data_IF_354768576583
#
_entry.id   IF_354768576583
#
_cell.length_a   1.000
_cell.length_b   1.000
_cell.length_c   1.000
_cell.angle_alpha   90.00
_cell.angle_beta   90.00
_cell.angle_gamma   90.00
#
_symmetry.space_group_name_H-M   'P 1'
#
loop_
_entity.id
_entity.type
_entity.pdbx_description
1 polymer ?
#
# COMPACT_ATOMS: atom_id res chain seq x y z
N UNK A 1 -47.10 -0.37 2.94
CA UNK A 1 -46.24 -0.98 3.87
C UNK A 1 -44.99 0.05 3.81
N UNK A 2 -44.74 1.36 4.43
CA UNK A 2 -44.05 2.19 4.46
C UNK A 2 -42.80 2.35 5.49
N UNK A 3 -41.65 2.92 5.41
CA UNK A 3 -40.87 3.33 6.40
C UNK A 3 -40.42 2.30 7.89
N UNK A 4 -39.28 1.63 7.36
CA UNK A 4 -38.69 1.04 8.75
C UNK A 4 -37.65 1.92 8.79
N UNK A 5 -37.39 2.37 7.80
CA UNK A 5 -35.73 2.90 7.83
C UNK A 5 -36.00 4.54 8.67
N UNK A 6 -36.97 5.24 8.14
CA UNK A 6 -36.88 6.50 8.54
C UNK A 6 -36.46 6.55 10.24
N UNK A 7 -36.97 5.84 11.05
CA UNK A 7 -37.63 5.78 12.52
C UNK A 7 -35.86 5.04 12.99
N UNK A 8 -35.15 4.54 12.49
CA UNK A 8 -33.65 4.61 13.03
C UNK A 8 -33.18 5.96 12.80
N UNK A 9 -33.36 6.58 11.82
CA UNK A 9 -32.16 7.90 11.50
C UNK A 9 -32.33 9.00 12.29
N UNK A 10 -33.99 9.15 12.88
CA UNK A 10 -33.88 10.62 14.28
C UNK A 10 -33.31 9.84 15.35
N UNK A 11 -33.12 8.33 15.62
CA UNK A 11 -32.43 8.05 17.09
C UNK A 11 -30.70 8.03 17.23
N UNK A 12 -29.88 8.24 15.77
CA UNK A 12 -28.47 8.74 15.11
C UNK A 12 -28.24 10.00 15.86
N UNK A 13 -29.01 11.08 15.18
CA UNK A 13 -28.64 12.05 14.92
C UNK A 13 -29.21 12.57 16.90
N UNK A 14 -29.96 12.18 17.59
CA UNK A 14 -29.69 12.28 19.18
C UNK A 14 -28.76 11.82 19.57
N UNK A 15 -28.59 10.34 19.53
CA UNK A 15 -27.06 10.02 20.08
C UNK A 15 -25.96 10.14 19.69
N UNK A 16 -25.83 10.77 18.34
CA UNK A 16 -24.04 11.10 17.90
C UNK A 16 -23.68 12.47 19.03
N UNK A 17 -24.78 12.88 18.99
CA UNK A 17 -24.37 14.10 19.47
C UNK A 17 -24.09 14.12 21.30
N UNK A 18 -24.20 13.06 22.10
CA UNK A 18 -23.74 13.40 23.50
C UNK A 18 -22.02 12.68 23.12
N UNK A 19 -21.23 13.64 24.12
CA UNK A 19 -19.64 12.51 24.60
C UNK A 19 -19.69 11.34 24.50
N UNK A 20 -20.73 10.63 25.05
CA UNK A 20 -20.59 9.28 24.98
C UNK A 20 -21.77 8.34 24.41
N UNK A 21 -21.28 7.54 23.16
CA UNK A 21 -22.11 6.60 22.58
C UNK A 21 -22.40 5.24 23.59
N UNK A 22 -23.24 4.56 23.80
CA UNK A 22 -23.01 3.21 24.62
C UNK A 22 -22.62 2.20 23.60
N UNK A 23 -21.81 1.07 24.11
CA UNK A 23 -21.73 0.20 22.96
C UNK A 23 -22.68 -0.90 22.87
N UNK A 24 -23.56 -1.13 23.63
CA UNK A 24 -25.04 -1.68 22.67
C UNK A 24 -25.48 -0.87 21.65
N UNK A 25 -25.20 0.70 21.85
CA UNK A 25 -25.70 1.57 20.49
C UNK A 25 -24.65 1.21 19.29
N UNK A 26 -23.56 1.71 19.44
CA UNK A 26 -22.32 1.39 18.68
C UNK A 26 -22.20 -0.17 17.96
N UNK A 27 -22.84 -1.33 18.43
CA UNK A 27 -22.68 -2.55 17.99
C UNK A 27 -23.86 -2.57 17.47
N UNK A 28 -24.89 -2.22 17.64
CA UNK A 28 -26.21 -2.45 16.48
C UNK A 28 -26.41 -1.15 15.65
N UNK A 29 -25.57 0.13 15.48
CA UNK A 29 -25.86 0.41 14.44
C UNK A 29 -24.80 -0.03 13.42
N UNK A 30 -23.55 -0.70 13.67
CA UNK A 30 -22.23 -1.22 12.75
C UNK A 30 -23.00 -2.52 12.18
N UNK A 31 -23.64 -3.14 12.72
CA UNK A 31 -24.39 -4.31 12.29
C UNK A 31 -25.61 -3.98 11.19
N UNK A 32 -26.67 -3.15 11.85
CA UNK A 32 -27.45 -2.25 10.93
C UNK A 32 -26.78 -2.19 9.67
N UNK A 33 -25.91 -0.84 9.77
CA UNK A 33 -24.93 -0.44 8.51
C UNK A 33 -23.81 -1.30 7.26
N UNK A 34 -23.88 -2.84 7.98
CA UNK A 34 -23.26 -3.62 6.84
C UNK A 34 -24.30 -4.56 6.44
N UNK A 35 -25.53 -4.60 6.57
CA UNK A 35 -26.72 -5.13 6.05
C UNK A 35 -27.55 -4.35 5.11
N UNK A 36 -27.35 -2.86 4.94
CA UNK A 36 -27.57 -2.12 4.39
C UNK A 36 -27.29 -2.25 2.79
N UNK A 37 -28.51 -1.88 2.08
CA UNK A 37 -28.12 -1.68 0.39
C UNK A 37 -27.42 -0.31 0.04
N UNK A 38 -26.94 -0.33 -1.12
CA UNK A 38 -26.01 0.90 -1.45
C UNK A 38 -27.00 2.20 -1.11
N UNK A 39 -28.34 2.06 -1.52
CA UNK A 39 -28.97 3.64 -1.28
C UNK A 39 -29.79 3.90 -0.04
N UNK A 40 -29.20 3.09 0.74
CA UNK A 40 -29.62 3.06 2.24
C UNK A 40 -28.41 3.39 2.87
N UNK A 41 -27.14 3.09 2.41
CA UNK A 41 -25.98 3.28 3.15
C UNK A 41 -25.84 4.92 2.69
N UNK A 42 -26.09 5.20 1.48
CA UNK A 42 -25.73 6.95 1.18
C UNK A 42 -26.63 7.72 2.04
N UNK A 43 -28.15 7.30 2.17
CA UNK A 43 -28.58 8.09 3.24
C UNK A 43 -27.90 8.01 4.31
N UNK A 44 -27.75 6.80 5.02
CA UNK A 44 -27.11 7.04 6.41
C UNK A 44 -25.78 7.90 6.45
N UNK A 45 -25.11 7.91 5.57
CA UNK A 45 -23.86 8.41 5.01
C UNK A 45 -24.06 9.89 5.34
N UNK A 46 -25.36 10.57 4.58
CA UNK A 46 -25.78 12.15 4.43
C UNK A 46 -26.29 12.61 5.92
N UNK A 47 -26.83 11.71 6.68
CA UNK A 47 -27.57 11.59 8.09
C UNK A 47 -26.16 12.04 8.91
N UNK A 48 -24.97 10.98 8.60
CA UNK A 48 -23.79 11.22 9.55
C UNK A 48 -23.40 12.46 9.09
N UNK A 49 -23.19 12.52 8.31
CA UNK A 49 -21.79 13.91 7.69
C UNK A 49 -23.02 14.88 8.04
N UNK A 50 -24.07 15.43 8.03
CA UNK A 50 -24.84 16.27 8.01
C UNK A 50 -25.01 16.74 9.94
N UNK A 51 -25.12 15.68 10.79
CA UNK A 51 -25.55 15.49 12.18
C UNK A 51 -24.26 15.57 12.85
N UNK A 52 -23.36 15.40 12.20
CA UNK A 52 -22.04 15.17 12.87
C UNK A 52 -21.15 17.07 12.79
N UNK A 53 -20.93 17.78 13.63
CA UNK A 53 -20.41 19.10 13.49
C UNK A 53 -18.70 18.58 14.00
N UNK A 54 -17.94 19.60 13.47
CA UNK A 54 -16.72 19.49 13.14
C UNK A 54 -15.84 18.77 14.14
N UNK A 55 -15.98 18.80 14.96
CA UNK A 55 -15.28 18.28 16.19
C UNK A 55 -15.92 16.93 16.42
N UNK A 56 -17.28 16.73 16.42
CA UNK A 56 -18.52 14.87 16.79
C UNK A 56 -17.75 13.83 16.21
N UNK A 57 -17.22 14.38 14.51
CA UNK A 57 -16.16 12.45 13.80
C UNK A 57 -15.20 12.26 14.52
N UNK A 58 -14.28 13.29 15.37
CA UNK A 58 -13.23 12.42 15.90
C UNK A 58 -13.59 11.49 16.78
N UNK A 59 -14.27 11.59 17.59
CA UNK A 59 -15.18 11.22 19.22
C UNK A 59 -15.67 10.25 18.88
N UNK A 60 -16.49 10.00 17.97
CA UNK A 60 -17.34 8.78 17.20
C UNK A 60 -16.48 7.80 16.54
N UNK A 61 -15.08 7.93 16.05
CA UNK A 61 -14.26 7.36 15.23
C UNK A 61 -13.60 6.78 16.22
N UNK A 62 -13.07 7.30 17.37
CA UNK A 62 -12.50 6.67 18.59
C UNK A 62 -13.50 5.62 19.08
N UNK A 63 -14.82 6.14 19.93
CA UNK A 63 -15.54 5.27 20.02
C UNK A 63 -15.80 3.68 19.08
N UNK A 64 -16.03 3.99 18.05
CA UNK A 64 -15.99 2.91 17.40
C UNK A 64 -14.48 1.78 17.15
N UNK A 65 -13.77 2.46 17.02
CA UNK A 65 -12.18 2.07 17.18
C UNK A 65 -12.30 1.08 18.65
N UNK A 66 -12.76 1.87 19.20
CA UNK A 66 -12.51 0.94 21.00
C UNK A 66 -13.25 -0.13 21.27
N UNK A 67 -15.12 0.08 20.60
CA UNK A 67 -15.82 -0.79 20.98
C UNK A 67 -16.59 -1.57 20.22
N UNK A 68 -15.83 -2.00 19.19
CA UNK A 68 -16.38 -2.64 18.05
C UNK A 68 -15.08 -3.58 17.73
N UNK A 69 -15.53 -5.17 18.15
CA UNK A 69 -14.65 -6.26 17.58
C UNK A 69 -13.83 -5.82 16.22
N UNK A 70 -12.88 -5.32 15.96
CA UNK A 70 -12.43 -4.64 13.84
C UNK A 70 -12.89 -3.31 13.73
N UNK A 71 -13.13 -2.43 14.75
CA UNK A 71 -12.74 -1.54 14.65
C UNK A 71 -12.72 -0.77 13.23
N UNK A 72 -11.37 -0.66 13.49
CA UNK A 72 -10.12 -0.04 12.87
C UNK A 72 -10.74 -0.80 10.97
N UNK A 73 -11.22 -1.77 10.58
CA UNK A 73 -11.84 -2.45 9.45
C UNK A 73 -13.24 -1.81 9.01
N UNK A 74 -13.86 -1.61 10.38
CA UNK A 74 -14.90 -1.29 9.74
C UNK A 74 -15.25 0.69 9.53
N UNK A 75 -14.13 1.22 10.38
CA UNK A 75 -13.73 2.28 9.30
C UNK A 75 -13.18 2.84 8.11
N UNK A 76 -12.33 1.63 7.75
CA UNK A 76 -11.86 1.93 6.52
C UNK A 76 -12.59 1.54 4.99
N UNK A 77 -13.57 0.57 5.61
CA UNK A 77 -14.84 -0.24 5.04
C UNK A 77 -16.11 0.97 4.72
N UNK A 78 -15.39 1.75 5.90
CA UNK A 78 -16.93 3.49 5.82
C UNK A 78 -16.48 4.05 4.76
N UNK A 79 -14.78 4.72 5.25
CA UNK A 79 -14.80 5.40 4.12
C UNK A 79 -15.08 4.73 2.69
N UNK A 80 -14.35 3.62 2.57
CA UNK A 80 -14.79 3.04 0.88
C UNK A 80 -16.42 2.99 0.51
N UNK A 81 -17.05 3.00 0.90
CA UNK A 81 -18.62 3.20 0.70
C UNK A 81 -19.28 4.77 0.53
N UNK A 82 -18.12 5.52 1.63
CA UNK A 82 -18.02 6.78 1.36
C UNK A 82 -17.76 7.22 0.44
N UNK A 83 -16.49 6.70 -0.46
CA UNK A 83 -16.15 7.37 -1.23
C UNK A 83 -16.87 6.79 -2.88
N UNK A 84 -17.23 5.59 -3.05
CA UNK A 84 -18.30 5.36 -3.56
C UNK A 84 -19.62 5.63 -3.82
N UNK A 85 -20.39 6.46 -2.72
CA UNK A 85 -21.32 7.28 -3.36
C UNK A 85 -20.97 9.01 -3.51
N UNK A 86 -19.95 9.27 -2.74
CA UNK A 86 -19.07 10.74 -3.61
C UNK A 86 -19.22 10.22 -5.28
N UNK A 87 -18.76 9.10 -5.45
CA UNK A 87 -19.01 9.08 -7.17
C UNK A 87 -19.67 9.06 -7.89
N UNK A 88 -21.08 8.79 -7.29
CA UNK A 88 -22.20 8.76 -7.83
C UNK A 88 -23.14 9.95 -7.85
N UNK A 89 -22.99 10.79 -6.54
CA UNK A 89 -23.84 12.05 -6.25
C UNK A 89 -23.35 12.93 -6.60
N UNK A 90 -24.06 13.70 -7.63
CA UNK A 90 -24.63 15.01 -8.50
C UNK A 90 -24.89 15.99 -7.72
N UNK A 91 -25.40 16.28 -6.64
CA UNK A 91 -26.08 17.51 -5.70
C UNK A 91 -24.82 18.16 -5.00
N UNK A 92 -24.88 19.20 -5.41
CA UNK A 92 -23.25 19.78 -5.17
C UNK A 92 -23.69 20.12 -3.07
N UNK A 93 -25.05 20.36 -2.94
CA UNK A 93 -24.73 20.65 -1.46
C UNK A 93 -24.13 19.45 -0.59
N UNK A 94 -25.14 18.21 -0.95
CA UNK A 94 -24.37 17.21 -0.56
C UNK A 94 -23.02 16.14 -0.49
N UNK A 95 -22.25 16.64 -1.76
CA UNK A 95 -20.99 16.70 -2.36
C UNK A 95 -20.14 17.50 -1.22
N UNK A 96 -20.34 18.33 -0.20
CA UNK A 96 -19.49 19.18 0.13
C UNK A 96 -19.60 18.76 1.48
N UNK A 97 -20.81 18.60 2.25
CA UNK A 97 -20.85 17.76 3.30
C UNK A 97 -20.24 16.21 3.13
N UNK A 98 -20.37 15.41 2.02
CA UNK A 98 -19.97 14.26 2.37
C UNK A 98 -17.90 14.29 1.93
N UNK A 99 -17.51 15.15 1.29
CA UNK A 99 -16.23 15.19 1.40
C UNK A 99 -15.64 15.79 2.65
N UNK A 100 -16.56 16.75 3.64
CA UNK A 100 -15.74 17.00 4.31
C UNK A 100 -15.35 16.11 5.58
N UNK A 101 -16.35 14.87 5.76
CA UNK A 101 -16.53 13.61 6.25
C UNK A 101 -15.29 12.77 5.72
N UNK A 102 -15.26 12.46 4.58
CA UNK A 102 -14.08 11.62 4.23
C UNK A 102 -12.78 12.23 4.16
N UNK A 103 -12.41 13.65 4.66
CA UNK A 103 -11.54 14.32 4.81
C UNK A 103 -11.15 13.80 6.44
N UNK A 104 -12.35 14.38 6.97
CA UNK A 104 -11.76 13.80 8.47
C UNK A 104 -11.35 12.74 8.64
N UNK A 105 -12.33 11.52 8.02
CA UNK A 105 -11.94 10.02 7.96
C UNK A 105 -10.46 9.61 7.57
N UNK A 106 -10.10 10.10 6.35
CA UNK A 106 -9.02 10.26 6.32
C UNK A 106 -7.63 10.54 6.84
N UNK A 107 -7.96 11.97 7.44
CA UNK A 107 -6.91 12.38 8.31
C UNK A 107 -6.47 11.51 9.78
N UNK A 108 -7.75 10.79 10.29
CA UNK A 108 -7.92 9.65 11.51
C UNK A 108 -7.44 8.58 11.25
N UNK A 109 -7.60 8.03 9.61
CA UNK A 109 -7.14 6.98 9.71
C UNK A 109 -5.56 7.43 9.15
N UNK A 110 -5.22 8.68 8.22
CA UNK A 110 -4.25 8.45 8.14
C UNK A 110 -2.68 8.75 9.43
N UNK A 111 -3.24 9.00 10.77
CA UNK A 111 -2.76 9.08 11.78
C UNK A 111 -2.32 7.67 12.59
N UNK A 112 -3.41 6.88 12.75
CA UNK A 112 -3.31 5.38 12.73
C UNK A 112 -2.11 4.38 12.15
N UNK A 113 -2.70 4.70 10.58
CA UNK A 113 -1.69 3.28 9.86
C UNK A 113 -0.65 4.08 9.59
N UNK A 114 0.47 5.03 10.43
CA UNK A 114 1.87 5.34 10.10
C UNK A 114 2.69 4.21 10.13
N UNK A 115 3.29 4.38 8.88
CA UNK A 115 4.51 3.13 7.86
C UNK A 115 5.46 2.51 9.28
N UNK A 116 5.48 3.27 9.83
CA UNK A 116 6.51 2.45 11.59
C UNK A 116 5.95 1.27 11.72
N UNK A 117 4.85 1.05 11.91
CA UNK A 117 3.92 -0.34 12.11
C UNK A 117 3.27 -1.03 11.52
N UNK A 118 3.98 -0.76 9.90
CA UNK A 118 3.84 -1.75 8.67
C UNK A 118 4.32 -2.99 8.96
N UNK A 119 4.18 -4.45 8.93
CA UNK A 119 4.63 -5.26 9.43
C UNK A 119 4.99 -6.38 7.81
N UNK A 120 5.99 -6.28 7.00
CA UNK A 120 6.82 -6.71 5.83
C UNK A 120 6.32 -8.13 6.25
N UNK A 121 5.81 -9.16 5.96
CA UNK A 121 5.54 -10.83 5.80
C UNK A 121 6.02 -11.61 4.50
N UNK A 122 6.19 -12.48 4.47
CA UNK A 122 6.81 -13.10 3.10
C UNK A 122 5.23 -13.93 3.06
N UNK A 123 4.48 -13.91 1.90
CA UNK A 123 3.79 -15.17 1.73
C UNK A 123 3.94 -16.16 1.07
N UNK A 124 4.08 -17.32 1.44
CA UNK A 124 4.41 -18.69 0.99
C UNK A 124 2.86 -19.74 0.98
N UNK A 125 3.19 -20.66 0.25
CA UNK A 125 1.97 -21.57 -0.38
C UNK A 125 1.96 -22.56 1.03
N UNK A 126 3.14 -22.99 1.38
CA UNK A 126 3.31 -23.90 2.80
C UNK A 126 3.16 -23.36 3.91
N UNK A 127 3.93 -22.24 4.66
CA UNK A 127 3.61 -21.79 5.93
C UNK A 127 2.64 -20.37 5.79
N UNK A 128 2.44 -19.68 5.41
CA UNK A 128 0.83 -18.78 5.11
C UNK A 128 -0.45 -19.33 5.25
N UNK A 129 -1.47 -18.73 6.43
CA UNK A 129 -2.33 -19.31 6.54
C UNK A 129 -3.23 -19.77 5.33
N UNK A 130 -4.12 -20.88 5.29
CA UNK A 130 -4.97 -20.63 3.98
C UNK A 130 -6.09 -19.30 3.93
N UNK A 131 -6.49 -19.30 4.70
CA UNK A 131 -7.65 -17.99 4.83
C UNK A 131 -7.02 -16.25 4.38
N UNK A 132 -5.33 -16.16 4.91
CA UNK A 132 -4.41 -15.41 3.90
C UNK A 132 -4.39 -15.89 2.22
N UNK A 133 -4.32 -16.82 1.95
CA UNK A 133 -4.05 -17.43 0.67
C UNK A 133 -5.33 -16.95 -0.17
N UNK A 134 -6.62 -17.35 0.38
CA UNK A 134 -8.04 -16.80 -0.25
C UNK A 134 -7.93 -15.43 -0.36
N UNK A 135 -7.60 -14.62 0.50
CA UNK A 135 -7.54 -12.93 0.19
C UNK A 135 -6.82 -12.57 -0.73
N UNK A 136 -5.46 -12.97 -0.89
CA UNK A 136 -4.66 -12.57 -1.63
C UNK A 136 -5.71 -12.78 -3.43
N UNK A 137 -5.85 -14.37 -3.05
CA UNK A 137 -6.72 -14.82 -4.75
C UNK A 137 -7.72 -13.69 -5.27
N UNK A 138 -8.70 -13.40 -4.03
CA UNK A 138 -9.43 -12.33 -3.81
C UNK A 138 -9.66 -10.56 -4.45
N UNK A 139 -8.35 -10.36 -4.01
CA UNK A 139 -7.76 -9.13 -3.72
C UNK A 139 -6.84 -8.61 -5.65
N UNK A 140 -6.29 -9.97 -6.11
CA UNK A 140 -4.87 -9.46 -7.03
C UNK A 140 -5.82 -9.02 -8.10
N UNK A 141 -5.72 -7.27 -8.41
CA UNK A 141 -6.88 -6.63 -9.48
C UNK A 141 -5.89 -6.62 -10.48
N UNK A 142 -4.62 -7.03 -10.79
CA UNK A 142 -3.85 -7.00 -11.72
C UNK A 142 -4.00 -7.79 -12.70
N UNK A 143 -3.51 -9.13 -11.94
CA UNK A 143 -3.63 -10.55 -12.69
C UNK A 143 -4.42 -11.49 -11.85
N UNK A 144 -5.95 -11.45 -12.36
CA UNK A 144 -6.96 -12.18 -11.12
C UNK A 144 -6.02 -13.92 -11.22
N UNK A 145 -5.64 -14.10 -9.94
CA UNK A 145 -5.36 -15.74 -9.96
C UNK A 145 -6.73 -16.89 -9.70
N UNK A 146 -7.05 -16.90 -11.16
CA UNK A 146 -8.66 -17.91 -11.02
C UNK A 146 -8.84 -19.30 -10.29
N UNK A 147 -7.05 -19.30 -9.72
CA UNK A 147 -7.89 -21.07 -9.04
C UNK A 147 -6.23 -20.88 -8.55
N UNK A 148 -6.01 -21.70 -7.60
CA UNK A 148 -5.50 -21.85 -6.13
C UNK A 148 -3.98 -22.83 -6.75
N UNK A 149 -4.16 -23.41 -7.84
CA UNK A 149 -2.72 -24.37 -8.38
C UNK A 149 -1.77 -22.87 -8.73
N UNK A 150 -2.96 -21.68 -9.68
CA UNK A 150 -2.24 -20.62 -10.20
C UNK A 150 -1.45 -20.09 -9.16
N UNK A 151 -2.06 -19.88 -7.80
CA UNK A 151 -1.25 -19.02 -6.64
C UNK A 151 -0.29 -20.17 -6.61
N UNK A 152 -0.53 -20.60 -6.25
CA UNK A 152 0.83 -21.80 -5.99
C UNK A 152 1.95 -21.74 -6.68
N UNK A 153 1.92 -21.41 -8.39
CA UNK A 153 3.02 -21.48 -8.84
C UNK A 153 3.68 -20.02 -8.76
N UNK A 154 2.47 -18.93 -8.71
CA UNK A 154 3.27 -17.32 -8.14
C UNK A 154 3.94 -17.26 -6.91
N UNK A 155 3.75 -18.26 -5.89
CA UNK A 155 4.32 -18.18 -4.35
C UNK A 155 5.41 -19.31 -5.04
N UNK A 156 5.61 -20.15 -5.80
CA UNK A 156 6.65 -21.46 -6.41
C UNK A 156 8.34 -20.66 -6.04
N UNK A 157 8.91 -21.62 -6.83
CA UNK A 157 10.14 -21.21 -7.17
C UNK A 157 10.39 -20.12 -7.88
N UNK A 158 11.73 -19.51 -7.66
CA UNK A 158 11.89 -18.11 -8.47
C UNK A 158 10.91 -17.43 -8.43
N UNK A 159 9.60 -17.42 -7.24
CA UNK A 159 8.55 -16.48 -7.18
C UNK A 159 8.79 -16.00 -5.65
N UNK A 160 8.09 -14.90 -5.42
CA UNK A 160 8.28 -14.13 -3.86
C UNK A 160 6.79 -13.42 -4.28
N UNK A 161 6.14 -13.28 -2.61
CA UNK A 161 4.84 -12.42 -2.66
C UNK A 161 5.21 -12.03 -1.31
N UNK A 162 5.24 -10.49 -1.18
CA UNK A 162 5.55 -10.09 0.10
C UNK A 162 3.69 -9.24 0.14
N UNK A 163 3.43 -9.10 1.82
CA UNK A 163 2.39 -8.23 1.80
C UNK A 163 2.57 -7.54 3.36
N UNK A 164 2.33 -6.18 3.62
CA UNK A 164 2.07 -5.32 4.46
C UNK A 164 0.95 -5.80 5.36
N UNK A 165 1.42 -5.96 6.46
CA UNK A 165 -0.02 -6.38 7.51
C UNK A 165 0.26 -4.61 8.62
N UNK A 166 -0.76 -4.88 9.09
CA UNK A 166 -1.44 -3.53 10.38
C UNK A 166 -1.61 -3.86 11.56
N UNK A 167 -1.60 -4.08 13.09
CA UNK A 167 -1.38 -4.20 14.26
C UNK A 167 -2.74 -4.36 14.39
N UNK A 168 -3.71 -3.34 14.09
CA UNK A 168 -4.90 -2.93 14.07
C UNK A 168 -5.80 -3.58 12.94
N UNK A 169 -5.24 -4.56 12.23
CA UNK A 169 -6.02 -5.45 11.39
C UNK A 169 -4.74 -6.44 11.01
N UNK A 170 -5.04 -7.43 11.82
CA UNK A 170 -3.36 -8.35 11.62
C UNK A 170 -3.97 -9.01 10.44
N UNK A 171 -5.31 -9.45 10.69
CA UNK A 171 -5.47 -10.57 9.77
C UNK A 171 -5.86 -10.23 8.21
N UNK A 172 -5.53 -8.87 8.05
CA UNK A 172 -5.97 -8.43 6.39
C UNK A 172 -4.79 -7.75 5.87
N UNK A 173 -4.17 -8.49 4.68
CA UNK A 173 -3.30 -8.07 3.82
C UNK A 173 -3.13 -6.23 3.40
N UNK A 174 -2.87 -5.34 3.84
CA UNK A 174 -3.36 -4.33 3.05
C UNK A 174 -2.57 -4.32 1.82
N UNK A 175 -1.24 -3.99 1.99
CA UNK A 175 -0.38 -4.06 0.28
C UNK A 175 -0.14 -5.64 0.05
N UNK A 176 -0.44 -5.82 -1.17
CA UNK A 176 0.62 -7.30 -1.41
C UNK A 176 1.91 -6.96 -2.68
N UNK A 177 2.48 -7.66 -2.74
CA UNK A 177 3.34 -7.38 -4.19
C UNK A 177 3.77 -8.65 -4.45
N UNK A 178 3.84 -9.12 -5.85
CA UNK A 178 4.38 -10.28 -6.56
C UNK A 178 5.96 -9.31 -7.05
N UNK A 179 6.74 -10.87 -6.39
CA UNK A 179 7.52 -10.48 -7.41
C UNK A 179 8.08 -11.68 -8.21
N UNK A 180 9.05 -11.09 -9.33
CA UNK A 180 9.70 -12.38 -10.03
C UNK A 180 11.55 -12.58 -9.93
N UNK A 181 12.21 -13.92 -9.82
CA UNK A 181 13.39 -13.53 -9.67
C UNK A 181 13.83 -13.80 -11.45
N UNK A 182 14.21 -13.26 -12.07
CA UNK A 182 15.45 -14.14 -13.47
C UNK A 182 16.46 -13.26 -13.39
N UNK A 183 17.03 -14.14 -14.53
CA UNK A 183 18.62 -13.83 -15.13
C UNK A 183 18.21 -12.57 -15.96
N UNK A 184 17.74 -11.86 -16.56
CA UNK A 184 17.51 -10.98 -17.35
C UNK A 184 16.50 -9.72 -16.90
N UNK A 185 15.90 -8.36 -16.84
CA UNK A 185 15.26 -7.85 -16.92
C UNK A 185 14.21 -8.18 -17.58
N UNK A 186 13.08 -8.21 -17.66
CA UNK A 186 11.67 -8.84 -17.78
C UNK A 186 10.85 -7.82 -18.96
N UNK A 187 11.22 -8.34 -20.80
CA UNK A 187 9.89 -7.51 -21.49
C UNK A 187 8.70 -7.58 -21.69
N UNK A 188 8.19 -8.88 -20.91
CA UNK A 188 6.93 -9.48 -20.96
C UNK A 188 6.62 -10.27 -19.72
N UNK A 189 5.72 -10.33 -19.85
CA UNK A 189 4.70 -11.16 -18.42
C UNK A 189 5.26 -12.77 -19.17
N UNK A 190 5.03 -13.45 -20.05
CA UNK A 190 5.45 -14.82 -20.86
C UNK A 190 6.61 -15.14 -20.28
N UNK A 191 7.52 -13.98 -20.77
CA UNK A 191 9.26 -13.96 -20.65
C UNK A 191 9.31 -14.45 -18.96
N UNK A 192 8.41 -13.47 -17.73
CA UNK A 192 8.61 -13.54 -16.47
C UNK A 192 8.02 -15.06 -15.84
N UNK A 193 7.19 -16.00 -16.89
CA UNK A 193 6.51 -17.41 -16.26
C UNK A 193 7.91 -18.42 -17.17
N UNK A 194 7.97 -18.35 -17.97
CA UNK A 194 9.14 -19.11 -18.47
C UNK A 194 10.52 -19.12 -17.78
N UNK A 195 10.67 -17.77 -17.66
CA UNK A 195 11.74 -17.67 -16.88
C UNK A 195 12.25 -18.30 -14.99
N UNK A 196 10.99 -18.11 -14.58
CA UNK A 196 10.95 -18.86 -13.48
C UNK A 196 10.72 -19.97 -13.44
N UNK A 197 10.08 -20.47 -14.53
CA UNK A 197 9.63 -21.95 -14.80
C UNK A 197 10.86 -22.76 -14.98
N UNK A 198 11.91 -22.03 -15.85
CA UNK A 198 13.00 -23.09 -16.14
C UNK A 198 13.93 -22.55 -15.34
N UNK A 199 14.22 -22.21 -14.06
CA UNK A 199 15.31 -21.46 -13.36
C UNK A 199 15.15 -22.81 -12.39
N UNK A 200 16.61 -23.08 -12.91
CA UNK A 200 16.97 -24.45 -12.20
C UNK A 200 17.62 -24.08 -10.68
N UNK A 201 18.23 -22.80 -10.43
CA UNK A 201 18.66 -22.62 -8.97
C UNK A 201 18.24 -21.01 -9.03
N UNK A 202 17.43 -20.86 -7.50
CA UNK A 202 17.72 -19.28 -7.59
C UNK A 202 19.00 -18.25 -7.71
N UNK A 203 20.11 -18.81 -7.30
CA UNK A 203 21.21 -18.05 -7.34
C UNK A 203 21.49 -17.27 -8.70
N UNK A 204 20.66 -18.16 -9.62
CA UNK A 204 21.06 -17.93 -11.08
C UNK A 204 20.35 -16.43 -11.43
N UNK A 205 19.38 -15.78 -10.39
CA UNK A 205 18.39 -14.62 -10.62
C UNK A 205 19.35 -13.27 -10.38
N UNK A 206 19.61 -12.86 -11.88
CA UNK A 206 20.36 -11.61 -11.43
C UNK A 206 18.93 -9.81 -11.59
N UNK A 207 18.33 -10.61 -11.44
CA UNK A 207 16.88 -8.87 -11.39
C UNK A 207 15.57 -9.72 -10.45
N UNK A 208 15.07 -8.99 -9.81
CA UNK A 208 13.75 -8.77 -8.86
C UNK A 208 12.55 -7.78 -9.79
N UNK A 209 11.86 -8.81 -10.48
CA UNK A 209 10.50 -7.45 -11.14
C UNK A 209 9.26 -7.86 -10.45
N UNK A 210 9.56 -6.73 -10.08
CA UNK A 210 7.87 -6.06 -9.31
C UNK A 210 6.39 -6.45 -10.43
N UNK A 211 5.95 -7.05 -10.63
CA UNK A 211 5.57 -7.74 -11.71
C UNK A 211 3.85 -7.18 -11.14
N UNK A 212 3.03 -7.69 -9.98
CA UNK A 212 1.82 -6.83 -9.71
C UNK A 212 2.41 -6.74 -8.11
N UNK A 213 1.20 -5.11 -7.87
CA UNK A 213 1.12 -4.72 -6.64
C UNK A 213 -0.01 -4.18 -6.77
N UNK A 214 -0.88 -5.12 -5.38
CA UNK A 214 -2.50 -4.55 -5.03
C UNK A 214 -2.37 -4.16 -3.63
N UNK A 215 -3.49 -3.42 -3.62
CA UNK A 215 -4.40 -2.80 -2.70
C UNK A 215 -5.23 -3.16 -2.15
N UNK A 216 -5.51 -3.63 -1.63
CA UNK A 216 -6.72 -4.44 -0.49
C UNK A 216 -7.79 -3.84 -0.04
N UNK A 217 -7.86 -2.46 -0.09
CA UNK A 217 -8.77 -1.52 0.92
C UNK A 217 -9.06 0.08 0.30
N UNK A 218 -9.98 -0.57 -0.62
CA UNK A 218 -10.38 1.13 -1.19
C UNK A 218 -10.72 2.61 -0.18
N UNK A 219 -11.04 2.25 0.89
CA UNK A 219 -10.85 3.21 2.02
C UNK A 219 -9.85 3.67 2.59
N UNK A 220 -8.34 3.06 1.82
CA UNK A 220 -7.23 3.18 1.99
C UNK A 220 -6.48 3.52 1.11
N UNK A 221 -7.21 3.59 -0.06
CA UNK A 221 -6.50 4.63 -1.41
C UNK A 221 -5.70 5.66 -1.32
N UNK A 222 -5.80 6.64 -0.21
CA UNK A 222 -4.83 7.99 -0.19
C UNK A 222 -3.73 7.28 0.53
N UNK A 223 -3.63 6.15 1.33
CA UNK A 223 -2.31 6.20 2.24
C UNK A 223 -1.33 5.42 0.74
N UNK A 224 -2.44 4.88 -0.46
CA UNK A 224 -1.21 4.76 -1.59
C UNK A 224 -0.48 5.96 -2.14
N UNK A 225 -0.68 7.27 -1.67
CA UNK A 225 0.35 8.53 -1.80
C UNK A 225 1.23 8.85 -0.62
N UNK A 226 1.22 7.41 0.31
CA UNK A 226 2.44 7.65 1.39
C UNK A 226 2.67 6.38 0.85
N UNK A 227 3.12 5.72 0.11
CA UNK A 227 3.58 4.58 -0.74
C UNK A 227 5.20 5.38 -0.94
N UNK A 228 5.57 6.45 -1.65
CA UNK A 228 6.36 7.09 -1.85
C UNK A 228 7.76 7.36 -1.16
N UNK A 229 7.48 7.30 0.32
CA UNK A 229 8.86 7.29 1.08
C UNK A 229 9.15 5.75 1.69
N UNK A 230 7.79 4.71 1.58
CA UNK A 230 8.64 3.43 1.52
C UNK A 230 9.23 3.18 0.40
N UNK A 231 9.07 3.12 -1.29
CA UNK A 231 9.27 3.15 -2.17
C UNK A 231 10.56 3.21 -2.68
N UNK A 232 10.62 4.92 -1.96
CA UNK A 232 11.93 5.72 -1.99
C UNK A 232 13.14 5.24 -0.80
N UNK A 233 12.39 4.46 0.09
CA UNK A 233 13.41 3.76 1.67
C UNK A 233 14.20 2.82 0.65
N UNK A 234 13.13 1.61 0.29
CA UNK A 234 13.32 0.42 -0.73
C UNK A 234 14.40 0.67 -1.25
N UNK A 235 13.95 1.24 -2.50
CA UNK A 235 14.91 1.90 -3.65
C UNK A 235 16.17 2.50 -3.28
N UNK A 236 16.30 3.29 -2.04
CA UNK A 236 17.52 3.42 -1.67
C UNK A 236 18.56 2.47 -1.01
N UNK A 237 18.03 1.59 -0.21
CA UNK A 237 18.20 0.53 0.03
C UNK A 237 18.99 -0.28 -0.36
N UNK A 238 18.15 -0.83 -1.49
CA UNK A 238 18.31 -1.63 -2.97
C UNK A 238 19.61 -1.43 -3.99
N UNK A 239 19.73 0.14 -3.62
CA UNK A 239 20.87 0.72 -4.62
C UNK A 239 22.06 1.10 -3.63
N UNK A 240 22.20 0.87 -2.23
CA UNK A 240 22.84 1.29 -1.40
C UNK A 240 23.65 0.50 -0.78
N UNK A 241 22.84 -0.45 0.15
CA UNK A 241 22.98 -1.60 0.71
C UNK A 241 23.13 -2.89 0.05
N UNK A 242 21.99 -3.19 -0.75
CA UNK A 242 22.14 -4.46 -1.88
C UNK A 242 23.00 -4.94 -2.09
N UNK A 243 24.58 -5.67 -2.25
CA UNK A 243 25.54 -5.90 -2.99
C UNK A 243 25.43 -7.68 -3.44
N UNK A 244 26.07 -7.44 -4.61
CA UNK A 244 26.95 -9.05 -5.24
C UNK A 244 28.20 -8.88 -5.33
N UNK A 245 29.08 -9.51 -5.09
CA UNK A 245 30.17 -9.83 -4.90
C UNK A 245 30.97 -8.50 -4.31
N UNK A 246 30.45 -8.09 -3.70
CA UNK A 246 30.44 -6.23 -2.42
C UNK A 246 30.46 -5.33 -3.93
N UNK A 247 30.06 -5.17 -4.84
CA UNK A 247 29.66 -4.27 -5.76
C UNK A 247 27.95 -4.01 -5.45
N UNK A 248 27.36 -2.81 -6.07
CA UNK A 248 26.11 -2.62 -6.05
C UNK A 248 25.26 -4.13 -6.85
N UNK A 249 24.22 -3.97 -6.27
CA UNK A 249 23.03 -5.32 -7.13
C UNK A 249 22.70 -4.90 -8.23
N UNK A 250 22.45 -3.11 -8.19
CA UNK A 250 21.61 -2.83 -9.55
C UNK A 250 22.62 -2.56 -10.55
N UNK A 251 22.70 -3.26 -11.87
CA UNK A 251 23.37 -3.02 -13.26
C UNK A 251 23.54 -1.49 -13.19
N UNK A 252 22.85 -1.00 -13.61
CA UNK A 252 23.04 0.83 -13.82
C UNK A 252 23.49 1.42 -12.83
N UNK A 253 22.94 1.36 -11.24
CA UNK A 253 24.13 1.74 -10.23
C UNK A 253 25.59 1.76 -10.13
N UNK A 254 25.72 -0.04 -10.30
CA UNK A 254 27.00 -0.79 -10.73
C UNK A 254 27.95 0.30 -11.44
N UNK A 255 27.19 0.50 -12.93
CA UNK A 255 27.91 0.74 -14.31
C UNK A 255 28.20 2.54 -13.78
N UNK A 256 27.33 3.39 -13.35
CA UNK A 256 27.77 4.69 -12.67
C UNK A 256 28.78 4.86 -11.95
N UNK A 257 28.77 4.09 -10.60
CA UNK A 257 29.29 4.06 -9.71
C UNK A 257 31.02 3.42 -9.90
N UNK A 258 31.24 2.12 -10.70
CA UNK A 258 32.57 2.09 -11.30
C UNK A 258 32.72 3.48 -11.91
N UNK A 259 31.99 4.28 -12.56
CA UNK A 259 32.49 5.33 -13.22
C UNK A 259 32.70 6.46 -12.67
N UNK A 260 33.12 6.20 -10.79
CA UNK A 260 33.27 7.50 -9.89
C UNK A 260 32.37 8.42 -9.86
N UNK A 261 31.04 7.67 -10.00
CA UNK A 261 29.31 8.83 -9.88
C UNK A 261 29.04 8.77 -8.13
N UNK A 262 28.81 9.75 -7.35
CA UNK A 262 27.56 9.65 -6.35
C UNK A 262 26.39 9.25 -6.64
N UNK A 263 25.84 8.10 -5.74
CA UNK A 263 24.32 7.98 -5.78
C UNK A 263 23.90 9.77 -4.69
N UNK A 264 23.04 10.30 -5.85
CA UNK A 264 22.84 11.68 -5.58
C UNK A 264 21.27 12.01 -5.31
N UNK A 265 20.48 11.45 -5.58
CA UNK A 265 19.17 11.57 -5.72
C UNK A 265 18.43 10.60 -6.21
N UNK A 266 17.34 10.36 -5.52
CA UNK A 266 16.09 9.45 -5.72
C UNK A 266 15.06 9.98 -6.12
N UNK A 267 14.42 9.54 -7.18
CA UNK A 267 13.27 10.29 -7.40
C UNK A 267 11.76 9.77 -8.07
N UNK A 268 10.56 10.11 -7.40
CA UNK A 268 9.31 9.06 -7.20
C UNK A 268 8.57 9.89 -8.40
N UNK A 269 8.14 8.82 -9.25
CA UNK A 269 7.51 9.02 -10.85
C UNK A 269 8.61 9.65 -11.62
N UNK A 270 9.66 9.32 -11.37
CA UNK A 270 10.15 10.20 -12.76
C UNK A 270 10.47 9.66 -13.81
N UNK A 271 9.99 8.25 -13.88
CA UNK A 271 9.56 7.54 -15.24
C UNK A 271 8.11 6.80 -15.37
N UNK A 272 7.15 7.90 -16.04
CA UNK A 272 5.74 7.64 -15.69
C UNK A 272 5.03 6.68 -16.57
N UNK A 273 6.30 6.23 -17.65
CA UNK A 273 5.78 5.36 -18.97
C UNK A 273 5.55 4.02 -18.41
N UNK A 274 4.62 3.17 -19.25
CA UNK A 274 4.77 1.79 -19.20
C UNK A 274 5.54 0.92 -18.74
N UNK A 275 6.82 1.26 -19.69
CA UNK A 275 8.30 0.78 -18.99
C UNK A 275 8.51 1.10 -17.52
N UNK A 276 8.79 2.32 -17.37
CA UNK A 276 9.48 3.08 -15.85
C UNK A 276 8.19 2.34 -14.75
N UNK A 277 6.59 2.15 -15.07
CA UNK A 277 5.96 1.74 -13.92
C UNK A 277 6.39 0.61 -13.61
N UNK A 278 6.81 -0.74 -15.04
CA UNK A 278 7.02 -1.95 -14.68
C UNK A 278 8.39 -2.07 -14.12
N UNK A 279 9.36 -1.13 -14.50
CA UNK A 279 10.69 -1.37 -14.33
C UNK A 279 11.37 -1.47 -12.68
N UNK A 280 10.58 -0.11 -12.41
CA UNK A 280 11.20 0.31 -10.97
C UNK A 280 9.73 1.53 -10.39
N UNK A 281 8.58 0.99 -10.36
CA UNK A 281 7.67 1.44 -10.51
C UNK A 281 7.07 2.95 -10.34
N UNK A 282 8.08 3.37 -11.18
CA UNK A 282 8.59 4.92 -11.30
C UNK A 282 9.38 5.47 -10.98
N UNK A 283 10.57 4.82 -9.95
CA UNK A 283 11.45 5.16 -9.29
C UNK A 283 12.31 5.59 -10.51
N UNK A 284 13.06 6.72 -10.03
CA UNK A 284 14.27 7.02 -11.21
C UNK A 284 15.52 7.69 -10.00
N UNK A 285 16.80 7.63 -10.45
CA UNK A 285 17.78 7.80 -9.95
C UNK A 285 18.89 8.97 -10.78
N UNK A 286 19.39 9.65 -9.82
CA UNK A 286 20.22 11.00 -10.20
C UNK A 286 21.51 10.30 -9.93
N UNK A 287 22.72 9.49 -10.81
CA UNK A 287 24.24 9.83 -10.70
C UNK A 287 24.56 11.60 -10.45
N UNK A 288 25.61 12.04 -10.39
CA UNK A 288 26.44 13.42 -10.39
C UNK A 288 27.36 12.55 -10.38
N UNK A 289 28.35 13.22 -11.20
CA UNK A 289 29.81 13.18 -11.65
C UNK A 289 30.35 14.66 -11.20
N UNK A 290 31.37 14.37 -9.96
CA UNK A 290 31.73 15.57 -9.66
C UNK A 290 33.47 15.39 -10.22
N UNK A 291 34.21 16.05 -11.07
CA UNK A 291 35.36 16.00 -11.97
C UNK A 291 36.81 15.57 -10.75
N UNK A 292 36.63 16.44 -9.97
CA UNK A 292 37.14 17.01 -9.38
C UNK A 292 37.76 15.40 -8.18
N UNK A 293 36.69 14.68 -8.18
CA UNK A 293 36.68 13.21 -7.02
C UNK A 293 35.96 12.22 -8.02
N UNK A 294 36.05 12.56 -8.87
CA UNK A 294 35.77 10.98 -10.43
C UNK A 294 36.84 9.59 -9.63
N UNK A 295 37.91 9.96 -9.84
CA UNK A 295 38.78 8.98 -9.67
C UNK A 295 39.33 8.83 -8.70
N UNK A 296 38.80 9.49 -7.05
CA UNK A 296 38.95 8.95 -5.75
C UNK A 296 37.34 7.84 -5.39
N UNK A 297 36.05 8.69 -6.04
CA UNK A 297 35.31 7.84 -6.10
C UNK A 297 35.47 6.44 -6.67
N UNK A 298 35.80 6.38 -7.92
CA UNK A 298 36.29 5.05 -8.95
C UNK A 298 36.88 4.46 -7.84
N UNK A 299 38.03 4.46 -7.32
CA UNK A 299 39.54 4.28 -6.63
C UNK A 299 38.47 3.19 -5.70
N UNK A 300 37.93 4.16 -4.80
CA UNK A 300 37.08 3.65 -3.06
C UNK A 300 35.77 2.65 -3.73
N UNK A 301 35.18 2.76 -5.08
CA UNK A 301 34.41 1.98 -5.25
C UNK A 301 34.54 0.36 -5.59
N UNK A 302 35.86 0.71 -6.05
CA UNK A 302 36.73 -0.67 -7.10
C UNK A 302 37.31 -1.43 -5.67
N UNK A 303 38.00 -0.49 -5.16
CA UNK A 303 39.25 -1.40 -4.11
C UNK A 303 38.17 -1.86 -2.50
N UNK A 304 37.53 -0.55 -2.38
CA UNK A 304 36.90 -0.95 -1.18
C UNK A 304 35.55 -1.00 -0.91
N UNK A 305 35.03 -0.74 -2.30
CA UNK A 305 33.72 -1.11 -2.21
C UNK A 305 32.52 -0.26 -1.79
N UNK A 306 33.42 1.34 -1.14
CA UNK A 306 32.38 2.06 -0.74
C UNK A 306 31.72 2.95 -1.91
N UNK A 307 30.63 3.07 -1.40
CA UNK A 307 29.47 4.05 -2.60
C UNK A 307 29.59 5.51 -2.25
N UNK A 308 30.17 6.37 -2.54
CA UNK A 308 29.20 7.91 -2.62
C UNK A 308 28.27 8.01 -2.67
N UNK A 309 27.99 9.00 -1.44
CA UNK A 309 26.20 8.92 -1.29
C UNK A 309 26.03 10.31 -1.04
N UNK A 310 24.71 11.05 -1.61
CA UNK A 310 24.33 12.52 -1.30
C UNK A 310 23.72 12.70 -0.42
N UNK A 311 22.96 13.21 0.21
CA UNK A 311 22.49 14.30 1.40
C UNK A 311 21.18 13.38 1.57
N UNK A 312 20.43 13.60 0.25
CA UNK A 312 18.90 13.11 -0.04
C UNK A 312 18.57 11.37 -0.19
N UNK A 313 19.43 10.71 -0.43
CA UNK A 313 19.79 9.12 -0.26
C UNK A 313 20.16 8.49 1.15
N UNK A 314 21.21 9.44 1.61
CA UNK A 314 21.40 9.33 3.22
C UNK A 314 20.76 9.81 3.98
N UNK A 315 20.20 11.09 4.08
CA UNK A 315 18.67 11.04 5.14
C UNK A 315 17.37 9.74 5.19
N UNK A 316 17.48 9.48 3.67
CA UNK A 316 16.25 8.39 3.71
C UNK A 316 17.03 6.91 3.94
N UNK A 317 17.91 6.70 4.72
CA UNK A 317 18.17 5.89 5.02
C UNK A 317 18.70 5.73 6.56
N UNK A 318 18.78 6.90 6.94
CA UNK A 318 19.21 6.84 8.74
C UNK A 318 17.95 7.22 9.47
N UNK A 319 16.73 7.89 8.53
CA UNK A 319 15.27 7.43 9.91
C UNK A 319 14.71 5.81 9.03
#
# INVERSE_FOLDING_TARGET
MGVRGYEHCSVLSNVLLVDFVPRVIIKSIAASYKSLDFDSKQVFLLTLARDLHVDAPTLLFRQLLSQLDGGMLFLVQLRADLRQVLGKISNSKDVVVLRALDQHLQSFLASWFSVGFLRLERVTYEQSPGALLEKIIRYEAVHPVGTIIELKRRLGRGRRCFAFFHPSVPDEPLVFVHVALVPRLADSMTYIKEATEQLADEHEANAAIFYSISSTQPGLQVWLLRIPPILMRLGAHYLFREKKRGKALCPVANFHLRNGAIFERLNWLGDMSPKGLKNSAGLMVNYKYELSQVEANNENYLLHNTIPIGEQPLSILVD
#
